data_IF_193037054009
#
_entry.id   IF_193037054009
#
_cell.length_a   1.000
_cell.length_b   1.000
_cell.length_c   1.000
_cell.angle_alpha   90.00
_cell.angle_beta   90.00
_cell.angle_gamma   90.00
#
_symmetry.space_group_name_H-M   'P 1'
#
loop_
_entity.id
_entity.type
_entity.pdbx_description
1 polymer ?
#
# COMPACT_ATOMS: atom_id res chain seq x y z
N UNK A 1 10.93 12.23 -9.20
CA UNK A 1 9.68 11.61 -8.95
C UNK A 1 9.56 9.92 -9.01
N UNK A 2 10.07 9.12 -7.99
CA UNK A 2 9.85 7.68 -8.43
C UNK A 2 8.56 7.01 -7.13
N UNK A 3 8.72 5.74 -7.69
CA UNK A 3 7.59 5.02 -7.94
C UNK A 3 8.37 3.31 -7.57
N UNK A 4 7.41 2.59 -6.72
CA UNK A 4 7.28 1.45 -5.53
C UNK A 4 5.60 1.26 -5.61
N UNK A 5 5.55 -0.25 -6.16
CA UNK A 5 4.66 -1.20 -5.62
C UNK A 5 4.94 -2.02 -4.20
N UNK A 6 4.45 -2.51 -3.66
CA UNK A 6 4.07 -3.47 -2.17
C UNK A 6 3.19 -4.94 -2.70
N UNK A 7 3.45 -5.47 -3.00
CA UNK A 7 2.09 -6.65 -3.15
C UNK A 7 1.95 -6.82 -2.16
N UNK A 8 0.14 -6.57 -1.32
CA UNK A 8 -0.19 -7.17 0.33
C UNK A 8 -0.23 -8.61 0.40
N UNK A 9 0.13 -9.41 -0.44
CA UNK A 9 0.00 -10.92 -0.25
C UNK A 9 1.71 -11.19 0.71
N UNK A 10 2.48 -10.21 0.53
CA UNK A 10 4.01 -10.03 1.89
C UNK A 10 3.41 -9.82 2.95
N UNK A 11 2.27 -9.13 3.06
CA UNK A 11 1.87 -8.82 4.85
C UNK A 11 1.26 -9.91 5.47
N UNK A 12 1.88 -10.24 6.72
CA UNK A 12 1.01 -11.09 7.85
C UNK A 12 -0.23 -10.46 8.38
N UNK A 13 -1.46 -10.90 8.27
CA UNK A 13 -2.49 -10.48 8.77
C UNK A 13 -1.92 -9.93 10.59
N UNK A 14 -2.37 -8.55 11.52
CA UNK A 14 -1.99 -8.22 12.49
C UNK A 14 -0.56 -8.48 12.96
N UNK A 15 0.24 -7.49 11.87
CA UNK A 15 1.59 -7.51 11.85
C UNK A 15 2.17 -6.34 11.50
N UNK A 16 2.90 -5.67 11.90
CA UNK A 16 3.37 -4.63 11.09
C UNK A 16 4.48 -4.56 10.57
N UNK A 17 5.03 -4.62 9.19
CA UNK A 17 5.67 -4.86 8.14
C UNK A 17 6.78 -3.68 8.32
N UNK A 18 8.06 -3.34 8.23
CA UNK A 18 8.88 -2.26 7.59
C UNK A 18 9.16 -2.38 6.29
N UNK A 19 9.08 -1.35 5.24
CA UNK A 19 9.65 -1.98 4.05
C UNK A 19 10.53 -0.77 3.66
N UNK A 20 11.67 -0.72 3.06
CA UNK A 20 12.83 -0.03 2.41
C UNK A 20 12.88 -0.47 1.15
N UNK A 21 12.54 0.76 -0.24
CA UNK A 21 11.85 0.73 -0.81
C UNK A 21 12.98 1.05 -1.88
N UNK A 22 13.64 0.78 -2.96
CA UNK A 22 14.43 1.31 -3.99
C UNK A 22 13.48 2.07 -4.74
N UNK A 23 13.53 3.50 -4.63
CA UNK A 23 12.12 4.50 -5.87
C UNK A 23 12.69 4.24 -7.43
N UNK A 24 12.00 3.60 -8.14
CA UNK A 24 12.45 4.07 -9.53
C UNK A 24 11.54 4.90 -10.22
N UNK A 25 12.24 4.92 -11.80
CA UNK A 25 11.79 5.95 -12.91
C UNK A 25 10.03 5.63 -13.20
N UNK A 26 9.51 4.16 -13.44
CA UNK A 26 8.49 3.50 -13.85
C UNK A 26 8.95 1.71 -12.89
N UNK A 27 7.23 1.26 -13.52
CA UNK A 27 7.12 0.10 -13.33
C UNK A 27 7.23 -0.65 -14.70
N UNK A 28 7.84 -0.04 -15.62
CA UNK A 28 8.05 -0.54 -17.21
C UNK A 28 8.98 -1.83 -16.88
N UNK A 29 9.09 -3.16 -17.33
CA UNK A 29 10.01 -3.74 -17.75
C UNK A 29 11.25 -3.25 -18.12
N UNK A 30 12.20 -3.47 -18.28
CA UNK A 30 13.77 -2.82 -18.59
C UNK A 30 13.82 -1.66 -19.03
N UNK A 31 12.98 -0.79 -18.23
CA UNK A 31 13.39 0.56 -18.35
C UNK A 31 15.00 0.83 -18.23
N UNK A 32 15.39 1.76 -18.95
CA UNK A 32 16.90 1.57 -18.61
C UNK A 32 17.01 3.40 -17.81
N UNK A 33 15.88 3.69 -17.28
CA UNK A 33 15.78 5.26 -16.62
C UNK A 33 15.53 4.83 -15.27
N UNK A 34 15.58 2.97 -15.00
CA UNK A 34 15.66 2.79 -13.53
C UNK A 34 16.88 2.10 -13.23
N UNK A 35 18.31 2.50 -13.98
CA UNK A 35 19.07 2.46 -13.33
C UNK A 35 19.67 3.49 -12.60
N UNK A 36 19.40 4.91 -12.54
CA UNK A 36 19.57 5.55 -12.17
C UNK A 36 19.01 5.77 -10.10
N UNK A 37 19.85 5.92 -9.44
CA UNK A 37 19.61 6.34 -7.92
C UNK A 37 18.75 7.53 -8.19
N UNK A 38 17.39 7.33 -7.55
CA UNK A 38 16.26 8.20 -6.78
C UNK A 38 15.92 8.28 -5.59
N UNK A 39 16.40 7.61 -4.83
CA UNK A 39 16.33 7.11 -3.54
C UNK A 39 15.59 6.37 -2.74
N UNK A 40 15.30 6.15 -1.41
CA UNK A 40 15.00 5.08 -1.02
C UNK A 40 13.85 5.48 0.23
N UNK A 41 12.45 4.73 0.16
CA UNK A 41 11.12 4.75 0.50
C UNK A 41 11.51 4.27 1.97
N UNK A 42 11.08 4.74 3.08
CA UNK A 42 10.80 3.80 4.46
C UNK A 42 9.02 4.11 4.58
N UNK A 43 8.33 2.91 4.66
CA UNK A 43 7.13 2.59 5.04
C UNK A 43 7.14 1.81 6.09
N UNK A 44 5.92 1.60 6.80
CA UNK A 44 5.50 0.63 7.42
C UNK A 44 3.96 0.02 6.79
N UNK A 45 3.62 -1.14 7.06
CA UNK A 45 1.91 -1.56 6.23
C UNK A 45 2.06 -3.03 7.50
N UNK A 46 0.44 -2.48 8.10
CA UNK A 46 -0.61 -3.45 8.49
C UNK A 46 -1.40 -3.64 8.05
N UNK A 47 -1.73 -5.08 7.85
CA UNK A 47 -2.92 -5.49 7.61
C UNK A 47 -3.55 -5.85 8.43
N UNK A 48 -5.13 -5.41 9.40
CA UNK A 48 -5.78 -6.00 9.95
C UNK A 48 -7.35 -6.49 9.49
N UNK A 49 -7.71 -7.62 9.09
CA UNK A 49 -8.35 -8.17 8.95
C UNK A 49 -10.20 -7.83 9.77
N UNK A 50 -10.54 -7.55 9.34
CA UNK A 50 -12.11 -7.71 9.63
C UNK A 50 -12.03 -9.02 10.42
N UNK A 51 -12.91 -9.14 11.56
CA UNK A 51 -13.95 -9.76 12.11
C UNK A 51 -14.78 -10.99 11.23
N UNK A 52 -14.46 -12.03 10.74
CA UNK A 52 -15.30 -12.81 10.16
C UNK A 52 -16.07 -13.42 11.72
N UNK A 53 -17.55 -12.42 11.74
CA UNK A 53 -18.73 -12.86 12.69
C UNK A 53 -18.48 -13.95 12.02
N UNK A 54 -19.00 -15.33 12.49
CA UNK A 54 -18.65 -16.82 11.82
C UNK A 54 -20.68 -16.95 11.61
N UNK A 55 -20.74 -16.60 10.23
CA UNK A 55 -22.19 -16.69 9.84
C UNK A 55 -21.94 -17.82 9.64
N UNK A 56 -22.70 -18.36 10.92
CA UNK A 56 -23.94 -19.68 10.57
C UNK A 56 -25.01 -19.15 9.63
N UNK A 57 -24.60 -18.96 8.83
CA UNK A 57 -25.65 -19.23 7.50
C UNK A 57 -26.44 -20.87 8.26
N UNK A 58 -27.99 -20.65 8.52
CA UNK A 58 -28.30 -21.58 8.91
C UNK A 58 -28.47 -22.57 7.61
N UNK A 59 -27.65 -23.66 7.85
CA UNK A 59 -28.35 -25.07 6.68
C UNK A 59 -29.70 -24.81 6.56
N UNK A 60 -30.27 -23.98 5.63
CA UNK A 60 -31.86 -24.40 4.60
C UNK A 60 -31.03 -25.26 3.90
N UNK A 61 -30.96 -26.58 4.37
CA UNK A 61 -31.62 -27.88 3.25
C UNK A 61 -32.83 -27.84 2.73
N UNK A 62 -33.20 -26.73 2.12
CA UNK A 62 -34.17 -27.16 0.95
C UNK A 62 -34.03 -27.79 -0.04
N UNK A 63 -34.57 -28.94 -0.16
CA UNK A 63 -34.81 -29.98 -1.55
C UNK A 63 -35.21 -28.73 -2.56
N UNK A 64 -34.81 -29.00 -3.69
CA UNK A 64 -35.44 -28.34 -4.72
C UNK A 64 -34.84 -27.06 -5.64
N UNK A 65 -33.60 -27.40 -6.49
CA UNK A 65 -32.49 -26.47 -6.43
C UNK A 65 -33.30 -24.88 -7.59
N UNK A 66 -32.90 -23.67 -7.08
CA UNK A 66 -32.76 -22.83 -7.91
C UNK A 66 -31.39 -22.13 -7.11
N UNK A 67 -31.05 -21.25 -8.40
CA UNK A 67 -29.29 -20.93 -7.97
C UNK A 67 -29.24 -19.77 -6.92
N UNK A 68 -28.50 -20.13 -5.68
CA UNK A 68 -28.38 -18.51 -5.15
C UNK A 68 -27.08 -18.12 -5.73
N UNK A 69 -27.11 -16.98 -6.10
CA UNK A 69 -25.82 -16.35 -6.83
C UNK A 69 -25.40 -15.86 -5.31
N UNK A 70 -24.34 -16.15 -5.38
CA UNK A 70 -22.88 -16.53 -4.25
C UNK A 70 -22.37 -15.26 -5.11
N UNK A 71 -22.63 -14.19 -4.44
CA UNK A 71 -22.37 -12.46 -4.83
C UNK A 71 -20.18 -12.91 -4.55
N UNK A 72 -19.58 -12.92 -5.22
CA UNK A 72 -18.06 -13.29 -5.22
C UNK A 72 -18.15 -11.90 -4.36
N UNK A 73 -18.19 -11.65 -3.49
CA UNK A 73 -17.74 -10.94 -2.09
C UNK A 73 -16.28 -11.87 -1.79
N UNK A 74 -15.44 -11.73 -2.07
CA UNK A 74 -13.91 -12.36 -1.47
C UNK A 74 -14.19 -12.08 0.05
N UNK A 75 -14.25 -13.31 0.87
CA UNK A 75 -14.49 -13.81 2.72
C UNK A 75 -12.77 -13.05 2.85
N UNK A 76 -13.06 -12.14 3.61
CA UNK A 76 -11.98 -11.49 4.34
C UNK A 76 -11.69 -10.09 3.47
N UNK A 77 -12.40 -8.58 4.32
CA UNK A 77 -11.96 -7.46 4.58
C UNK A 77 -10.95 -7.13 5.55
N UNK A 78 -10.53 -5.89 5.18
CA UNK A 78 -9.71 -5.86 6.39
C UNK A 78 -9.74 -4.26 5.98
N UNK A 79 -8.65 -3.86 7.44
CA UNK A 79 -8.47 -2.22 7.09
C UNK A 79 -6.62 -2.28 6.99
N UNK A 80 -6.31 -1.55 6.03
CA UNK A 80 -4.64 -1.64 5.85
C UNK A 80 -4.33 -0.18 6.30
N UNK A 81 -3.26 0.04 7.58
CA UNK A 81 -2.56 0.88 7.91
C UNK A 81 -1.61 1.51 6.96
N UNK A 82 -1.04 2.50 6.59
CA UNK A 82 -0.01 2.35 6.35
C UNK A 82 0.47 4.11 6.60
N UNK A 83 1.75 3.65 7.44
CA UNK A 83 2.79 4.75 7.62
C UNK A 83 3.89 4.73 6.38
N UNK A 84 3.89 6.34 6.27
CA UNK A 84 4.99 6.74 5.49
C UNK A 84 6.05 7.36 6.72
N UNK A 85 7.19 6.93 6.83
CA UNK A 85 8.09 7.17 7.74
C UNK A 85 9.06 8.39 7.16
N UNK A 86 9.86 8.11 6.21
CA UNK A 86 10.91 8.63 5.41
C UNK A 86 11.60 8.71 4.30
N UNK A 87 11.93 9.29 3.71
CA UNK A 87 12.74 9.05 2.60
C UNK A 87 14.33 9.69 2.21
N UNK A 88 15.19 8.89 1.91
CA UNK A 88 16.39 9.14 1.82
C UNK A 88 16.97 9.25 0.41
N UNK A 89 17.91 10.26 -0.14
CA UNK A 89 18.50 10.40 -0.86
C UNK A 89 17.85 10.68 -2.49
N UNK A 90 16.76 11.12 -2.19
CA UNK A 90 15.49 11.70 -2.95
C UNK A 90 15.87 12.20 -4.05
N UNK A 91 16.22 11.99 -5.47
CA UNK A 91 16.48 13.02 -6.30
C UNK A 91 15.95 14.11 -6.22
N UNK A 92 16.54 15.39 -6.39
CA UNK A 92 16.54 16.66 -6.62
C UNK A 92 17.42 17.52 -6.84
N UNK A 93 17.87 18.50 -7.93
CA UNK A 93 18.71 19.54 -7.57
C UNK A 93 18.91 20.74 -7.09
N UNK A 94 17.55 21.25 -7.05
CA UNK A 94 17.21 22.56 -6.32
C UNK A 94 15.98 22.59 -5.58
N UNK A 95 15.93 22.95 -4.07
CA UNK A 95 14.58 23.37 -3.47
C UNK A 95 13.38 21.71 -4.13
N UNK A 96 13.96 20.80 -3.83
CA UNK A 96 12.71 20.01 -3.79
C UNK A 96 11.14 19.93 -2.61
N UNK A 97 10.41 20.15 -3.15
CA UNK A 97 9.23 19.83 -2.55
C UNK A 97 8.66 18.70 -2.55
N UNK A 98 9.21 17.52 -1.88
CA UNK A 98 8.91 16.49 -1.05
C UNK A 98 7.45 15.82 -0.63
N UNK A 99 6.86 14.77 -1.13
CA UNK A 99 5.76 14.51 -0.59
C UNK A 99 5.58 13.18 -1.60
N UNK A 100 4.91 12.01 -0.40
CA UNK A 100 4.47 10.86 -1.08
C UNK A 100 2.95 10.75 -1.25
N UNK A 101 2.84 9.74 -2.44
CA UNK A 101 1.26 9.28 -2.52
C UNK A 101 1.54 8.01 -2.53
N UNK A 102 0.36 7.76 -1.85
CA UNK A 102 -0.63 6.24 -1.32
C UNK A 102 -1.63 6.07 -2.29
N UNK A 103 -1.46 4.90 -3.27
CA UNK A 103 -2.36 4.98 -4.35
C UNK A 103 -3.06 2.99 -3.86
N UNK A 104 -4.57 3.17 -3.26
CA UNK A 104 -4.71 1.88 -2.75
C UNK A 104 -6.30 1.81 -3.20
N UNK A 105 -6.65 0.73 -4.63
CA UNK A 105 -7.89 0.35 -4.79
C UNK A 105 -8.90 1.69 -5.05
N UNK A 106 -8.18 2.66 -6.04
CA UNK A 106 -8.17 3.83 -6.60
C UNK A 106 -8.31 5.23 -5.65
N UNK A 107 -8.34 4.78 -4.15
CA UNK A 107 -8.13 5.62 -2.80
C UNK A 107 -6.55 6.38 -3.24
N UNK A 108 -6.70 8.12 -3.32
CA UNK A 108 -5.20 8.87 -3.33
C UNK A 108 -4.85 9.35 -2.00
N UNK A 109 -4.31 9.09 -1.43
CA UNK A 109 -3.47 9.45 -0.15
C UNK A 109 -2.31 10.69 -0.12
N UNK A 110 -2.69 11.69 0.09
CA UNK A 110 -1.38 12.20 0.30
C UNK A 110 -0.62 12.52 1.07
N UNK A 111 0.66 13.14 2.45
CA UNK A 111 1.35 13.36 3.20
C UNK A 111 1.58 15.05 2.81
N UNK A 112 1.83 15.58 3.76
CA UNK A 112 2.51 17.16 4.07
C UNK A 112 3.63 17.68 3.03
N UNK A 113 3.41 18.04 2.18
CA UNK A 113 4.85 18.82 1.40
C UNK A 113 5.98 19.22 2.36
N UNK A 114 7.32 17.97 2.38
CA UNK A 114 8.54 19.18 2.96
C UNK A 114 9.11 19.57 1.71
N UNK A 115 9.48 21.13 2.36
CA UNK A 115 10.55 21.52 1.48
C UNK A 115 12.02 21.45 1.90
N UNK A 116 12.41 21.68 0.58
CA UNK A 116 14.06 22.19 0.42
C UNK A 116 14.87 20.66 1.53
N UNK A 117 14.28 19.44 1.45
CA UNK A 117 15.16 18.56 2.13
C UNK A 117 15.34 17.26 0.62
N UNK A 118 16.14 16.33 1.32
CA UNK A 118 15.92 15.32 0.31
C UNK A 118 16.50 14.52 1.04
N UNK A 119 16.14 14.19 2.41
CA UNK A 119 15.88 13.10 3.12
C UNK A 119 14.56 13.07 4.23
N UNK A 120 13.49 13.67 3.95
CA UNK A 120 12.14 14.20 4.18
C UNK A 120 11.88 13.05 5.42
N UNK A 121 11.49 13.56 6.24
CA UNK A 121 10.44 12.31 7.67
C UNK A 121 9.49 13.22 7.58
N UNK A 122 8.37 12.17 7.88
CA UNK A 122 7.02 12.70 7.33
C UNK A 122 6.23 12.29 9.08
N UNK A 123 6.42 10.72 9.17
CA UNK A 123 5.88 10.01 10.25
C UNK A 123 4.17 9.98 10.16
N UNK A 124 3.72 10.12 8.71
CA UNK A 124 2.19 10.15 8.65
C UNK A 124 1.63 8.74 8.52
N UNK A 125 0.38 8.53 9.00
CA UNK A 125 -0.59 7.61 8.82
C UNK A 125 -1.55 7.65 7.99
N UNK A 126 -2.30 6.69 6.99
CA UNK A 126 -3.23 6.81 6.31
C UNK A 126 -3.96 5.73 6.59
#
# INVERSE_FOLDING_TARGET
MGVQVIPLRLLTPYESKLFTLDLLKSMTPNDQQNMKNRGKLVVELTFDPFREENNTSPLISDVEGNISLKRDVPDGGGVLLVSVENAEDVEGKRHTNLYAVVIFRGEKRENKVIRKARDPRWNEEF
#
